data_IF_101254694123
#
_entry.id   IF_101254694123
#
_cell.length_a   1.000
_cell.length_b   1.000
_cell.length_c   1.000
_cell.angle_alpha   90.00
_cell.angle_beta   90.00
_cell.angle_gamma   90.00
#
_symmetry.space_group_name_H-M   'P 1'
#
loop_
_entity.id
_entity.type
_entity.pdbx_description
1 polymer ?
#
# COMPACT_ATOMS: atom_id res chain seq x y z
N UNK A 1 -12.59 -14.71 0.42
CA UNK A 1 -14.07 -14.29 0.06
C UNK A 1 -14.19 -14.28 -1.27
N UNK A 2 -14.50 -15.08 -2.08
CA UNK A 2 -14.78 -15.52 -3.78
C UNK A 2 -15.69 -14.44 -4.23
N UNK A 3 -15.68 -13.61 -5.75
CA UNK A 3 -16.23 -12.82 -6.52
C UNK A 3 -17.71 -12.83 -6.29
N UNK A 4 -17.90 -14.70 -5.81
CA UNK A 4 -19.71 -15.34 -5.74
C UNK A 4 -19.81 -14.64 -3.84
N UNK A 5 -18.65 -14.62 -3.39
CA UNK A 5 -18.87 -14.21 -1.79
C UNK A 5 -19.30 -12.95 -1.37
N UNK A 6 -18.78 -12.18 -2.82
CA UNK A 6 -19.47 -11.18 -2.54
C UNK A 6 -21.11 -11.07 -2.59
N UNK A 7 -21.61 -11.54 -1.45
CA UNK A 7 -23.00 -11.07 -1.36
C UNK A 7 -23.23 -9.35 -0.97
N UNK A 8 -23.82 -9.17 -1.97
CA UNK A 8 -24.65 -7.73 -1.44
C UNK A 8 -25.04 -7.56 0.06
N UNK A 9 -23.48 -8.01 1.15
CA UNK A 9 -23.74 -7.63 2.40
C UNK A 9 -23.54 -5.97 2.19
N UNK A 10 -24.26 -5.50 2.03
CA UNK A 10 -24.77 -4.11 2.86
C UNK A 10 -24.80 -4.22 4.23
N UNK A 11 -23.67 -3.60 4.99
CA UNK A 11 -23.63 -3.42 6.35
C UNK A 11 -24.62 -2.50 6.23
N UNK A 12 -25.51 -2.56 7.08
CA UNK A 12 -27.45 -1.92 6.94
C UNK A 12 -28.23 -2.28 6.02
N UNK A 13 -28.90 -3.66 5.85
CA UNK A 13 -30.16 -3.96 5.73
C UNK A 13 -30.31 -3.70 4.75
N UNK A 14 -31.18 -4.59 3.96
CA UNK A 14 -32.12 -4.58 2.28
C UNK A 14 -32.16 -3.25 1.49
N UNK A 15 -31.63 -2.18 2.25
CA UNK A 15 -32.36 -0.92 1.42
C UNK A 15 -31.29 0.42 1.51
N UNK A 16 -30.05 0.03 1.74
CA UNK A 16 -29.08 0.83 1.96
C UNK A 16 -28.02 0.59 0.73
N UNK A 17 -28.46 1.50 -0.33
CA UNK A 17 -27.42 1.64 -1.78
C UNK A 17 -26.65 2.40 -1.21
N UNK A 18 -25.68 2.29 -1.71
CA UNK A 18 -24.19 2.61 -1.72
C UNK A 18 -24.31 3.07 -3.05
N UNK A 19 -24.84 3.32 -3.68
CA UNK A 19 -25.57 3.70 -5.01
C UNK A 19 -25.24 5.45 -5.23
N UNK A 20 -24.40 6.07 -6.06
CA UNK A 20 -25.74 7.19 -6.89
C UNK A 20 -26.95 6.86 -6.70
N UNK A 21 -27.49 7.24 -5.90
CA UNK A 21 -28.99 7.00 -6.54
C UNK A 21 -29.22 6.69 -8.11
N UNK A 22 -29.49 5.76 -8.47
CA UNK A 22 -29.95 5.95 -10.12
C UNK A 22 -31.17 6.56 -10.25
N UNK A 23 -30.23 7.99 -10.51
CA UNK A 23 -31.23 8.86 -10.74
C UNK A 23 -31.47 8.99 -12.04
N UNK A 24 -32.50 9.26 -12.67
CA UNK A 24 -32.94 9.26 -13.58
C UNK A 24 -33.14 10.71 -13.63
N UNK A 25 -32.34 11.75 -14.02
CA UNK A 25 -32.66 13.28 -14.20
C UNK A 25 -32.88 13.56 -15.31
N UNK A 26 -33.83 14.19 -15.52
CA UNK A 26 -34.98 14.64 -16.47
C UNK A 26 -34.53 15.94 -16.44
N UNK A 27 -33.49 15.93 -17.99
CA UNK A 27 -33.19 17.56 -18.39
C UNK A 27 -34.44 18.27 -18.44
N UNK A 28 -34.85 19.49 -17.92
CA UNK A 28 -35.70 20.14 -18.34
C UNK A 28 -35.07 21.38 -19.09
N UNK A 29 -35.68 21.25 -20.64
CA UNK A 29 -35.66 21.94 -21.98
C UNK A 29 -36.61 23.12 -21.50
N UNK A 30 -36.37 24.63 -21.72
CA UNK A 30 -37.34 25.30 -21.66
C UNK A 30 -38.22 25.20 -22.69
N UNK A 31 -37.72 24.59 -23.95
CA UNK A 31 -38.46 24.32 -25.35
C UNK A 31 -38.71 22.67 -24.93
N UNK A 32 -39.84 23.05 -26.42
CA UNK A 32 -40.73 21.37 -26.58
C UNK A 32 -39.83 20.32 -26.78
N UNK A 33 -39.13 20.20 -26.31
CA UNK A 33 -37.85 18.86 -26.12
C UNK A 33 -38.60 18.00 -25.49
N UNK A 34 -38.78 16.65 -25.72
CA UNK A 34 -39.28 15.67 -24.45
C UNK A 34 -37.93 15.27 -23.57
N UNK A 35 -37.85 15.25 -22.12
CA UNK A 35 -37.03 14.94 -21.20
C UNK A 35 -35.57 13.72 -21.57
N UNK A 36 -34.93 13.73 -21.79
CA UNK A 36 -33.91 12.79 -21.24
C UNK A 36 -34.06 12.04 -20.46
N UNK A 37 -34.38 10.80 -20.45
CA UNK A 37 -33.93 9.91 -19.11
C UNK A 37 -32.19 9.76 -19.12
N UNK A 38 -31.60 10.30 -18.39
CA UNK A 38 -30.16 9.92 -18.07
C UNK A 38 -30.09 9.06 -16.90
N UNK A 39 -29.84 7.50 -16.92
CA UNK A 39 -29.68 6.47 -16.26
C UNK A 39 -28.44 6.69 -15.75
N UNK A 40 -27.78 6.85 -14.74
CA UNK A 40 -26.36 6.80 -13.97
C UNK A 40 -26.35 5.26 -13.87
N UNK A 41 -25.29 4.89 -14.92
CA UNK A 41 -25.11 2.95 -14.44
C UNK A 41 -24.22 3.24 -13.06
N UNK A 42 -24.23 2.71 -12.45
CA UNK A 42 -23.35 2.40 -10.95
C UNK A 42 -21.87 1.51 -11.51
N UNK A 43 -20.57 2.52 -11.44
CA UNK A 43 -19.50 1.40 -12.31
C UNK A 43 -18.85 0.44 -11.34
N UNK A 44 -18.94 -0.55 -12.07
CA UNK A 44 -18.85 -1.88 -11.24
C UNK A 44 -17.33 -1.95 -10.48
N UNK A 45 -17.23 -2.73 -9.82
CA UNK A 45 -15.92 -2.08 -9.05
C UNK A 45 -14.89 -2.80 -9.83
N UNK A 46 -14.79 -4.10 -10.79
CA UNK A 46 -14.29 -4.77 -11.39
C UNK A 46 -13.69 -4.08 -12.32
N UNK A 47 -14.21 -2.51 -12.63
CA UNK A 47 -14.13 -1.54 -13.77
C UNK A 47 -12.87 -0.79 -13.18
N UNK A 48 -12.71 -0.63 -12.21
CA UNK A 48 -11.63 0.39 -11.46
C UNK A 48 -10.49 0.00 -12.16
N UNK A 49 -9.09 -1.07 -12.27
CA UNK A 49 -8.38 -1.09 -13.20
C UNK A 49 -8.31 -0.71 -14.23
N UNK A 50 -9.39 -0.83 -14.82
CA UNK A 50 -9.72 0.13 -16.21
C UNK A 50 -9.40 1.52 -16.60
N UNK A 51 -9.95 2.61 -15.39
CA UNK A 51 -10.17 3.61 -14.90
C UNK A 51 -8.48 3.66 -14.52
N UNK A 52 -7.87 3.04 -13.83
CA UNK A 52 -6.60 3.40 -13.23
C UNK A 52 -5.72 3.29 -14.26
N UNK A 53 -5.47 2.29 -15.70
CA UNK A 53 -4.55 2.12 -16.52
C UNK A 53 -5.00 3.55 -17.64
N UNK A 54 -6.08 3.62 -17.87
CA UNK A 54 -6.61 5.44 -17.80
C UNK A 54 -6.00 6.32 -17.92
N UNK A 55 -5.71 6.55 -16.80
CA UNK A 55 -5.14 7.73 -15.67
C UNK A 55 -3.47 7.45 -15.81
N UNK A 56 -3.39 6.57 -16.41
CA UNK A 56 -1.55 5.60 -16.59
C UNK A 56 -1.27 4.98 -15.20
N UNK A 57 -2.09 4.70 -14.02
CA UNK A 57 -1.60 3.73 -12.73
C UNK A 57 -1.88 2.60 -13.17
N UNK A 58 -0.81 1.99 -13.64
CA UNK A 58 -0.53 0.80 -14.12
C UNK A 58 -0.48 0.12 -13.00
N UNK A 59 0.93 0.01 -12.07
CA UNK A 59 1.05 -0.38 -10.58
C UNK A 59 -0.41 -0.32 -10.10
N UNK A 60 -1.15 0.25 -10.00
CA UNK A 60 -2.11 0.46 -8.88
C UNK A 60 -3.62 -0.48 -9.63
N UNK A 61 -3.48 -0.53 -11.17
CA UNK A 61 -4.26 -1.28 -11.80
C UNK A 61 -3.77 -2.87 -11.57
N UNK A 62 -2.64 -3.57 -11.69
CA UNK A 62 -1.73 -4.40 -11.80
C UNK A 62 -2.39 -5.23 -10.23
N UNK A 63 -2.03 -4.22 -9.33
CA UNK A 63 -2.67 -5.14 -7.56
C UNK A 63 -4.01 -5.34 -7.63
N UNK A 64 -4.93 -4.12 -7.92
CA UNK A 64 -5.98 -4.32 -7.66
C UNK A 64 -6.40 -5.61 -9.03
N UNK A 65 -6.68 -5.45 -10.30
CA UNK A 65 -6.34 -7.30 -10.93
C UNK A 65 -6.05 -8.02 -10.26
N UNK A 66 -4.31 -8.29 -9.47
CA UNK A 66 -4.19 -9.45 -9.11
C UNK A 66 -4.94 -9.61 -8.10
N UNK A 67 -5.61 -8.66 -7.49
CA UNK A 67 -6.61 -9.06 -5.95
C UNK A 67 -8.18 -9.63 -6.48
N UNK A 68 -8.58 -8.93 -7.52
CA UNK A 68 -9.88 -9.66 -8.32
C UNK A 68 -10.07 -10.98 -8.23
N UNK A 69 -8.36 -11.27 -8.90
CA UNK A 69 -7.82 -12.43 -9.66
C UNK A 69 -7.83 -13.87 -8.83
N UNK A 70 -7.29 -13.35 -7.75
CA UNK A 70 -6.62 -14.36 -6.92
C UNK A 70 -8.20 -14.64 -5.71
N UNK A 71 -7.38 -15.97 -5.39
CA UNK A 71 -8.94 -17.09 -4.89
C UNK A 71 -9.39 -16.18 -3.69
N UNK A 72 -10.53 -16.50 -3.09
CA UNK A 72 -11.26 -16.22 -2.10
C UNK A 72 -10.44 -16.49 -0.98
N UNK A 73 -10.30 -15.41 -0.61
CA UNK A 73 -9.58 -15.09 1.01
C UNK A 73 -9.41 -13.97 1.49
N UNK A 74 -9.74 -14.24 2.66
CA UNK A 74 -9.81 -12.97 3.82
C UNK A 74 -8.46 -12.59 4.83
N UNK A 75 -7.55 -12.02 4.87
CA UNK A 75 -6.50 -11.88 5.52
C UNK A 75 -6.69 -11.35 6.93
N UNK A 76 -6.31 -13.03 7.89
CA UNK A 76 -6.81 -12.59 9.34
C UNK A 76 -6.74 -11.00 9.98
N UNK A 77 -7.49 -10.46 10.78
CA UNK A 77 -7.70 -9.67 11.08
C UNK A 77 -6.05 -9.61 11.88
N UNK A 78 -5.77 -10.56 12.98
CA UNK A 78 -4.39 -10.67 13.92
C UNK A 78 -3.07 -10.30 12.71
N UNK A 79 -2.86 -10.35 11.66
CA UNK A 79 -1.65 -10.48 10.69
C UNK A 79 -1.54 -8.82 10.44
N UNK A 80 -2.57 -8.05 10.68
CA UNK A 80 -2.31 -6.33 10.47
C UNK A 80 -1.30 -6.14 11.55
N UNK A 81 -1.25 -6.46 13.02
CA UNK A 81 -0.24 -6.24 13.96
C UNK A 81 1.01 -7.03 13.78
N UNK A 82 2.19 -6.58 13.90
CA UNK A 82 3.77 -6.91 14.07
C UNK A 82 3.58 -7.95 14.57
N UNK A 83 3.41 -8.30 15.83
CA UNK A 83 3.62 -9.54 16.62
C UNK A 83 2.75 -10.68 16.16
N UNK A 84 2.03 -10.93 15.68
CA UNK A 84 0.92 -11.85 15.01
C UNK A 84 1.12 -12.11 13.82
N UNK A 85 1.98 -11.33 12.73
CA UNK A 85 2.44 -11.57 11.51
C UNK A 85 3.03 -12.80 11.38
N UNK A 86 2.40 -14.02 10.45
CA UNK A 86 3.54 -15.04 9.98
C UNK A 86 4.79 -14.45 9.57
N UNK A 87 5.59 -15.65 9.96
CA UNK A 87 6.76 -15.60 9.23
C UNK A 87 6.81 -15.44 7.64
N UNK A 88 7.51 -14.77 6.84
CA UNK A 88 7.12 -14.10 5.77
C UNK A 88 7.71 -15.30 4.61
N UNK A 89 8.56 -15.84 5.21
CA UNK A 89 8.79 -17.40 4.44
C UNK A 89 7.95 -18.41 4.25
N UNK A 90 6.75 -18.39 5.25
CA UNK A 90 5.86 -19.41 5.04
C UNK A 90 4.45 -18.59 4.15
N UNK A 91 4.37 -17.63 3.83
CA UNK A 91 3.67 -16.95 2.79
C UNK A 91 3.31 -18.11 1.68
N UNK A 92 2.21 -17.87 1.14
CA UNK A 92 1.88 -19.07 -0.04
C UNK A 92 2.10 -17.65 -1.40
N UNK A 93 2.57 -18.17 -2.35
CA UNK A 93 2.43 -16.84 -3.66
C UNK A 93 1.03 -16.41 -4.07
N UNK A 94 -0.05 -17.38 -3.52
CA UNK A 94 -1.32 -16.70 -3.76
C UNK A 94 -1.56 -15.50 -2.48
N UNK A 95 -0.89 -15.54 -1.39
CA UNK A 95 -1.08 -14.47 -0.07
C UNK A 95 -0.20 -13.47 -0.32
N UNK A 96 1.02 -13.51 -0.77
CA UNK A 96 2.24 -12.46 -0.91
C UNK A 96 2.37 -12.42 -2.63
N UNK A 97 2.84 -11.16 -2.86
CA UNK A 97 3.46 -10.44 -4.18
C UNK A 97 4.55 -9.76 -4.03
N UNK A 98 5.64 -10.28 -4.79
CA UNK A 98 7.00 -9.64 -4.79
C UNK A 98 7.39 -9.55 -6.33
N UNK A 99 6.05 -8.89 -6.91
CA UNK A 99 6.12 -9.53 -8.45
C UNK A 99 5.81 -7.40 -9.49
N UNK A 100 4.59 -6.89 -8.96
CA UNK A 100 4.62 -6.16 -9.06
C UNK A 100 4.86 -4.56 -8.57
N UNK A 101 4.86 -4.58 -7.61
CA UNK A 101 5.64 -3.72 -6.81
C UNK A 101 6.95 -3.56 -6.68
N UNK A 102 8.05 -3.22 -7.81
CA UNK A 102 9.25 -2.64 -7.24
C UNK A 102 9.65 -1.53 -6.94
N UNK A 103 11.02 -1.84 -6.24
CA UNK A 103 11.58 -0.30 -6.24
C UNK A 103 12.17 0.21 -7.11
N UNK A 104 12.39 -0.17 -7.84
CA UNK A 104 12.75 0.59 -9.15
C UNK A 104 11.67 1.50 -9.86
N UNK A 105 10.22 1.39 -9.56
CA UNK A 105 9.32 2.08 -10.20
C UNK A 105 9.21 3.11 -8.78
N UNK A 106 9.27 2.55 -7.35
CA UNK A 106 8.66 2.86 -6.36
C UNK A 106 9.77 4.52 -6.11
N UNK A 107 10.68 4.50 -6.71
CA UNK A 107 12.05 5.16 -6.20
C UNK A 107 11.85 6.49 -7.63
N UNK A 108 10.76 6.35 -8.10
CA UNK A 108 10.12 7.09 -9.07
C UNK A 108 9.65 8.39 -8.36
N UNK A 109 9.09 8.15 -7.03
CA UNK A 109 8.19 9.07 -6.48
C UNK A 109 8.90 9.55 -5.54
N UNK A 110 9.37 11.32 -5.22
CA UNK A 110 9.64 11.55 -4.56
C UNK A 110 9.82 11.50 -2.81
N UNK A 111 8.42 10.79 -2.83
CA UNK A 111 8.12 10.22 -1.34
C UNK A 111 8.65 9.09 -0.83
N UNK A 112 9.21 8.25 -2.01
CA UNK A 112 9.52 7.25 -1.82
C UNK A 112 11.66 7.38 -1.28
N UNK A 113 11.75 8.15 -1.96
CA UNK A 113 13.30 8.51 -2.24
C UNK A 113 13.42 9.11 -0.46
N UNK A 114 12.27 10.35 -0.76
CA UNK A 114 13.01 10.70 0.85
C UNK A 114 12.46 9.65 1.71
N UNK A 115 11.61 8.36 2.03
CA UNK A 115 11.77 7.26 2.76
C UNK A 115 13.06 6.94 2.81
N UNK A 116 13.57 6.81 2.07
CA UNK A 116 14.74 6.36 1.82
C UNK A 116 15.92 6.36 2.78
N UNK A 117 16.14 7.68 2.03
CA UNK A 117 16.85 8.81 3.46
C UNK A 117 16.86 8.81 4.39
N UNK A 118 15.43 9.07 5.07
CA UNK A 118 15.17 8.85 6.36
C UNK A 118 15.98 7.56 6.67
N UNK A 119 14.96 6.36 6.34
CA UNK A 119 15.84 5.31 7.06
C UNK A 119 16.89 5.17 6.91
N UNK A 120 18.28 5.32 6.26
CA UNK A 120 19.45 4.82 6.33
C UNK A 120 19.90 5.70 7.76
N UNK A 121 19.02 7.00 7.89
CA UNK A 121 19.76 7.62 9.11
C UNK A 121 19.18 6.78 10.45
N UNK A 122 18.47 6.17 10.32
CA UNK A 122 17.65 5.37 11.82
C UNK A 122 18.39 3.96 11.74
N UNK A 123 19.48 3.54 11.12
CA UNK A 123 20.12 2.13 11.10
C UNK A 123 20.43 2.13 12.29
N UNK A 124 21.13 3.29 13.56
CA UNK A 124 21.81 3.15 14.61
C UNK A 124 20.94 3.37 15.86
N UNK A 125 19.66 3.86 15.58
CA UNK A 125 18.84 4.17 16.70
C UNK A 125 18.36 2.49 17.65
N UNK A 126 18.50 2.60 19.31
CA UNK A 126 18.33 1.88 19.75
C UNK A 126 17.60 0.71 19.31
N UNK A 127 16.38 0.51 18.88
CA UNK A 127 15.32 0.01 18.14
C UNK A 127 16.09 -0.90 17.42
N UNK A 128 17.02 -0.57 16.13
CA UNK A 128 17.09 -1.24 15.49
C UNK A 128 18.54 -2.19 15.74
N UNK A 129 19.21 -1.19 16.63
CA UNK A 129 20.30 -2.13 17.75
C UNK A 129 19.81 -3.63 18.06
N UNK A 130 18.64 -3.28 18.65
CA UNK A 130 17.98 -4.15 19.82
C UNK A 130 17.87 -5.58 18.87
N UNK A 131 17.21 -4.83 17.44
CA UNK A 131 16.61 -5.90 16.83
C UNK A 131 17.39 -6.54 16.26
N UNK A 132 18.61 -6.14 15.52
CA UNK A 132 19.76 -6.62 15.20
C UNK A 132 20.37 -7.84 16.30
N UNK A 133 20.61 -7.24 17.07
CA UNK A 133 21.43 -8.46 18.21
C UNK A 133 20.18 -9.62 18.70
N UNK A 134 18.95 -9.34 18.28
CA UNK A 134 17.71 -10.61 18.63
C UNK A 134 18.42 -11.85 17.16
N UNK A 135 18.05 -10.73 16.20
CA UNK A 135 18.78 -11.47 14.48
C UNK A 135 19.71 -12.26 15.05
N UNK A 136 21.08 -12.00 15.26
CA UNK A 136 22.04 -12.53 15.40
C UNK A 136 21.90 -14.27 16.52
N UNK A 137 21.30 -13.73 17.61
CA UNK A 137 20.81 -14.76 18.97
C UNK A 137 20.04 -15.48 17.93
N UNK A 138 19.04 -15.54 17.50
CA UNK A 138 18.30 -16.11 16.63
C UNK A 138 19.03 -16.61 15.55
N UNK A 139 19.69 -16.09 14.98
CA UNK A 139 20.75 -17.14 13.99
C UNK A 139 21.91 -17.68 14.68
N UNK A 140 22.43 -17.64 16.21
CA UNK A 140 23.10 -18.42 16.47
C UNK A 140 24.13 -17.68 16.97
N UNK A 141 24.48 -16.80 16.80
CA UNK A 141 25.53 -16.21 17.38
C UNK A 141 25.01 -15.94 18.96
N UNK A 142 26.35 -16.26 20.02
CA UNK A 142 26.79 -16.16 21.19
C UNK A 142 27.51 -14.85 21.71
N UNK A 143 28.25 -13.95 20.80
CA UNK A 143 29.09 -12.76 21.22
C UNK A 143 30.04 -13.81 21.27
N UNK A 144 30.65 -14.06 20.17
CA UNK A 144 32.02 -14.90 20.04
C UNK A 144 32.23 -15.11 18.91
N UNK A 145 33.39 -15.06 18.34
CA UNK A 145 33.59 -15.35 17.06
C UNK A 145 33.28 -14.45 15.72
N UNK A 146 33.57 -14.39 14.72
CA UNK A 146 32.84 -13.27 13.60
C UNK A 146 31.41 -14.42 12.68
N UNK A 147 30.57 -13.51 13.06
CA UNK A 147 29.61 -14.25 12.17
C UNK A 147 28.90 -13.38 11.06
N UNK A 148 28.56 -14.59 10.07
CA UNK A 148 27.60 -13.57 8.96
C UNK A 148 26.25 -13.39 9.19
N UNK A 149 26.00 -12.52 8.90
CA UNK A 149 24.28 -12.17 9.04
C UNK A 149 23.72 -11.61 6.56
N UNK A 150 22.83 -12.46 7.07
CA UNK A 150 22.39 -11.54 5.53
C UNK A 150 22.92 -11.76 4.39
N UNK A 151 22.50 -12.08 3.40
CA UNK A 151 23.33 -12.03 1.62
C UNK A 151 22.66 -11.24 1.01
N UNK A 152 23.50 -10.55 -0.04
CA UNK A 152 22.83 -9.66 -1.22
C UNK A 152 21.90 -10.51 -2.50
N UNK A 153 22.03 -11.61 -2.24
CA UNK A 153 20.87 -12.36 -2.98
C UNK A 153 19.82 -12.92 -2.64
N UNK A 154 19.21 -11.70 -0.90
CA UNK A 154 18.02 -12.60 -0.28
C UNK A 154 16.85 -12.17 -1.18
N UNK A 155 16.14 -12.46 -0.81
CA UNK A 155 14.82 -12.06 -1.18
C UNK A 155 13.99 -10.44 -0.33
N UNK A 156 12.97 -9.87 -0.95
CA UNK A 156 12.61 -9.73 0.76
C UNK A 156 11.80 -9.89 1.41
N UNK A 157 11.26 -11.25 1.54
CA UNK A 157 10.65 -11.84 2.26
C UNK A 157 11.85 -12.73 2.98
N UNK A 158 12.90 -13.54 2.59
CA UNK A 158 14.21 -13.44 3.76
C UNK A 158 14.63 -12.48 4.25
N UNK A 159 15.11 -11.46 3.88
CA UNK A 159 15.25 -9.88 4.18
C UNK A 159 14.54 -9.78 5.38
N UNK A 160 13.18 -9.71 5.11
CA UNK A 160 12.18 -9.66 6.45
C UNK A 160 12.51 -10.24 7.47
N UNK A 161 12.63 -11.71 7.21
CA UNK A 161 12.54 -12.54 8.33
C UNK A 161 14.01 -12.81 9.07
N UNK A 162 15.40 -12.59 8.20
CA UNK A 162 16.03 -12.93 8.36
C UNK A 162 17.34 -11.49 8.69
N UNK A 163 17.24 -10.62 8.68
CA UNK A 163 17.89 -9.05 8.84
C UNK A 163 17.18 -7.83 8.27
N UNK A 164 16.14 -7.76 8.53
CA UNK A 164 15.22 -6.80 9.17
C UNK A 164 15.30 -5.76 10.05
N UNK A 165 16.21 -4.53 10.04
CA UNK A 165 16.46 -4.11 11.62
C UNK A 165 16.04 -2.93 11.87
N UNK A 166 14.87 -1.94 10.70
CA UNK A 166 14.25 -0.88 11.02
C UNK A 166 13.10 -0.68 10.08
N UNK A 167 11.79 0.30 10.08
CA UNK A 167 10.90 0.36 8.82
C UNK A 167 11.04 1.90 9.64
N UNK A 168 10.15 2.73 8.70
CA UNK A 168 9.05 4.25 8.52
C UNK A 168 7.91 3.82 7.24
N UNK A 169 7.16 4.48 7.73
CA UNK A 169 5.80 4.90 7.02
C UNK A 169 6.10 6.02 6.47
N UNK A 170 5.45 6.12 5.02
CA UNK A 170 5.24 6.74 4.16
C UNK A 170 3.88 7.36 3.48
N UNK A 171 3.65 8.44 2.63
CA UNK A 171 2.35 8.55 2.73
C UNK A 171 1.39 9.32 3.71
N UNK A 172 0.63 9.91 2.79
CA UNK A 172 -0.56 10.82 3.77
C UNK A 172 -1.88 10.46 2.96
N UNK A 173 -2.68 10.77 3.64
CA UNK A 173 -4.67 10.77 2.90
C UNK A 173 -4.39 12.35 2.16
N UNK A 174 -3.24 13.52 2.29
CA UNK A 174 -3.36 14.69 1.76
C UNK A 174 -2.23 14.24 0.23
N UNK A 175 -1.44 13.51 0.38
CA UNK A 175 -0.46 13.07 -1.40
C UNK A 175 -1.41 13.14 -1.98
N UNK A 176 -0.71 13.77 -3.33
CA UNK A 176 -1.31 13.74 -4.85
C UNK A 176 -1.69 12.26 -5.28
N UNK A 177 -2.87 12.39 -5.89
CA UNK A 177 -3.76 11.23 -6.39
C UNK A 177 -2.92 10.85 -7.65
N UNK A 178 -1.71 9.83 -7.51
CA UNK A 178 -1.24 9.45 -8.40
C UNK A 178 -0.79 7.94 -8.03
N UNK A 179 -0.58 6.94 -9.27
CA UNK A 179 -0.27 5.54 -9.30
C UNK A 179 0.27 4.79 -8.23
N UNK A 180 1.48 5.39 -7.32
CA UNK A 180 1.56 5.19 -6.30
C UNK A 180 0.92 5.66 -4.91
N UNK A 181 -0.43 6.17 -4.53
CA UNK A 181 -1.09 6.95 -4.15
C UNK A 181 -2.20 5.31 -4.19
N UNK A 182 -2.58 5.47 -5.68
CA UNK A 182 -3.69 4.07 -6.11
C UNK A 182 -2.98 2.80 -5.55
N UNK A 183 -1.93 2.26 -5.66
CA UNK A 183 -1.52 1.03 -5.56
C UNK A 183 -0.78 1.02 -3.74
N UNK A 184 -0.40 1.89 -2.68
CA UNK A 184 -0.25 1.46 -1.53
C UNK A 184 -0.98 2.75 -0.50
N UNK A 185 -1.61 3.73 -0.69
CA UNK A 185 -1.73 4.84 -0.35
C UNK A 185 -0.74 5.22 0.80
N UNK A 186 -1.01 4.68 1.96
CA UNK A 186 0.02 4.32 3.12
C UNK A 186 1.22 3.29 3.39
N UNK A 187 2.04 3.32 2.86
CA UNK A 187 2.79 2.47 3.10
C UNK A 187 4.14 2.23 4.14
N UNK A 188 4.61 1.07 4.49
CA UNK A 188 5.97 1.10 5.12
C UNK A 188 6.87 0.57 4.00
N UNK A 189 8.29 1.37 4.43
CA UNK A 189 9.40 1.14 3.93
C UNK A 189 10.36 0.33 5.02
N UNK A 190 10.99 -0.74 4.80
CA UNK A 190 11.32 -1.62 5.72
C UNK A 190 13.03 -1.95 5.35
N UNK A 191 13.97 -1.59 6.30
CA UNK A 191 15.13 -1.66 6.15
C UNK A 191 15.97 -2.77 6.81
N UNK A 192 16.98 -3.49 5.70
CA UNK A 192 17.35 -4.68 6.19
C UNK A 192 19.25 -4.20 5.86
N UNK A 193 19.88 -5.34 6.56
CA UNK A 193 21.65 -5.13 6.70
C UNK A 193 22.16 -6.66 6.13
N UNK A 194 22.93 -6.39 5.41
CA UNK A 194 23.86 -7.57 5.56
C UNK A 194 25.45 -7.37 6.09
N UNK A 195 26.10 -7.94 6.77
CA UNK A 195 27.19 -7.63 7.86
C UNK A 195 28.05 -8.76 8.07
N UNK A 196 28.91 -8.21 9.10
CA UNK A 196 29.15 -9.63 10.14
C UNK A 196 29.66 -8.84 11.36
N UNK A 197 28.91 -9.43 12.51
CA UNK A 197 29.10 -9.47 13.92
C UNK A 197 30.86 -9.83 14.40
N UNK A 198 31.33 -9.59 15.10
CA UNK A 198 32.27 -9.85 15.75
C UNK A 198 32.77 -9.44 17.12
N UNK A 199 33.72 -9.42 17.86
CA UNK A 199 33.69 -9.17 19.28
C UNK A 199 35.54 -8.96 18.87
N UNK A 200 35.81 -7.41 19.68
CA UNK A 200 36.54 -7.15 20.14
C UNK A 200 37.26 -7.05 21.97
N UNK A 201 38.25 -7.32 21.99
CA UNK A 201 38.72 -6.83 23.40
C UNK A 201 39.18 -5.85 23.87
N UNK A 202 38.66 -4.91 24.34
CA UNK A 202 39.20 -3.39 24.62
C UNK A 202 40.31 -3.46 25.40
N UNK A 203 41.65 -3.44 25.22
CA UNK A 203 42.45 -3.74 25.79
C UNK A 203 43.00 -2.96 27.13
N UNK A 204 42.59 -1.36 27.34
CA UNK A 204 42.58 -0.64 28.54
C UNK A 204 41.62 -1.11 29.39
N UNK A 205 40.45 -1.75 29.53
CA UNK A 205 39.56 -2.10 30.37
C UNK A 205 39.39 -3.96 30.90
N UNK A 206 40.09 -4.46 29.29
CA UNK A 206 39.92 -6.21 29.13
C UNK A 206 38.56 -6.60 29.24
N UNK A 207 37.29 -5.46 28.54
CA UNK A 207 36.10 -6.06 28.36
C UNK A 207 35.66 -6.38 26.80
N UNK A 208 35.15 -7.47 26.36
CA UNK A 208 34.51 -7.90 25.37
C UNK A 208 33.84 -7.03 24.74
N UNK A 209 33.61 -6.39 24.16
CA UNK A 209 32.94 -5.43 23.00
C UNK A 209 32.38 -6.24 21.48
N UNK A 210 30.96 -6.18 21.31
CA UNK A 210 30.34 -6.71 20.35
C UNK A 210 30.16 -5.46 19.07
N UNK A 211 30.77 -5.77 18.20
CA UNK A 211 30.23 -5.02 16.77
C UNK A 211 29.58 -5.41 16.20
N UNK A 212 29.34 -4.58 14.91
CA UNK A 212 28.47 -5.62 13.25
C UNK A 212 28.98 -4.17 12.44
N UNK A 213 29.92 -4.86 11.51
CA UNK A 213 30.12 -4.25 10.08
C UNK A 213 28.94 -4.63 9.17
N UNK A 214 28.18 -3.59 9.02
CA UNK A 214 27.25 -3.28 7.76
C UNK A 214 28.05 -3.20 6.29
N UNK A 215 27.82 -4.29 5.46
CA UNK A 215 28.62 -4.17 4.66
C UNK A 215 27.46 -3.76 3.22
N UNK A 216 26.25 -4.37 3.25
CA UNK A 216 25.46 -3.55 2.36
C UNK A 216 23.70 -3.13 2.96
N UNK A 217 22.98 -2.75 2.52
CA UNK A 217 21.63 -2.47 2.88
C UNK A 217 20.77 -2.48 2.09
N UNK A 218 19.81 -3.05 2.38
CA UNK A 218 18.62 -2.98 1.07
C UNK A 218 17.51 -2.33 1.91
N UNK A 219 16.62 -1.92 1.31
CA UNK A 219 15.02 -1.67 1.27
C UNK A 219 14.27 -2.29 0.36
N UNK A 220 12.90 -2.59 1.08
CA UNK A 220 11.54 -2.97 0.32
C UNK A 220 10.39 -2.19 1.21
N UNK A 221 9.30 -2.25 -0.10
CA UNK A 221 8.21 -2.32 0.96
C UNK A 221 6.86 -3.44 1.26
N UNK A 222 6.53 -3.25 2.51
CA UNK A 222 5.70 -4.20 2.89
C UNK A 222 4.33 -3.58 2.80
N UNK A 223 3.34 -4.12 2.57
CA UNK A 223 1.67 -3.15 3.09
C UNK A 223 0.65 -4.34 2.76
N UNK A 224 -0.39 -4.28 3.39
CA UNK A 224 -1.36 -5.27 3.32
C UNK A 224 -2.47 -5.00 2.32
N UNK A 225 -2.15 -5.44 1.30
CA UNK A 225 -3.13 -5.29 0.06
C UNK A 225 -4.33 -5.58 0.19
N UNK A 226 -5.31 -5.70 1.07
CA UNK A 226 -6.75 -5.70 1.64
C UNK A 226 -7.90 -4.86 1.45
N UNK A 227 -8.88 -5.43 1.05
CA UNK A 227 -10.18 -4.59 1.31
C UNK A 227 -11.07 -5.52 2.29
N UNK A 228 -11.04 -5.98 3.50
CA UNK A 228 -11.58 -6.44 4.33
C UNK A 228 -12.47 -4.79 5.17
N UNK A 229 -13.46 -4.96 5.31
CA UNK A 229 -14.51 -4.18 6.47
C UNK A 229 -14.60 -3.47 5.47
N UNK A 230 -15.18 -2.44 6.03
CA UNK A 230 -15.70 -0.47 4.94
C UNK A 230 -14.79 -0.16 4.52
N UNK A 231 -14.33 -0.18 3.29
CA UNK A 231 -13.27 0.93 3.32
C UNK A 231 -13.85 1.76 1.79
N UNK A 232 -13.24 2.92 1.16
CA UNK A 232 -13.27 4.12 0.56
C UNK A 232 -12.65 3.74 -0.46
N UNK A 233 -12.76 3.79 -1.70
CA UNK A 233 -12.08 3.23 -3.05
C UNK A 233 -12.06 4.70 -3.50
N UNK A 234 -12.33 5.43 -3.16
CA UNK A 234 -12.85 6.73 -4.20
C UNK A 234 -13.98 7.36 -4.77
N UNK A 235 -13.98 7.87 -5.07
CA UNK A 235 -15.14 8.30 -6.38
C UNK A 235 -14.73 8.04 -8.02
N UNK A 236 -15.14 7.60 -8.89
CA UNK A 236 -14.68 6.87 -10.04
C UNK A 236 -15.58 6.93 -11.05
N UNK A 237 -14.98 7.91 -12.12
CA UNK A 237 -15.80 7.37 -13.39
C UNK A 237 -15.20 6.11 -14.14
N UNK A 238 -15.64 5.59 -15.51
CA UNK A 238 -15.05 4.82 -16.36
C UNK A 238 -14.25 5.41 -16.89
N UNK A 239 -13.51 6.22 -16.76
CA UNK A 239 -11.98 6.72 -17.41
C UNK A 239 -11.30 7.32 -16.20
N UNK A 240 -11.57 7.64 -15.12
CA UNK A 240 -11.00 8.32 -13.65
C UNK A 240 -11.44 8.17 -12.69
N UNK A 241 -10.22 8.16 -11.75
CA UNK A 241 -11.04 9.06 -10.39
C UNK A 241 -11.56 10.20 -10.23
N UNK A 242 -11.62 10.58 -9.56
CA UNK A 242 -12.01 12.12 -8.97
C UNK A 242 -11.24 12.52 -8.06
N UNK A 243 -10.52 13.87 -8.29
CA UNK A 243 -9.94 14.45 -7.34
C UNK A 243 -10.67 14.50 -5.99
N UNK A 244 -10.08 14.74 -5.03
CA UNK A 244 -10.05 15.13 -3.62
C UNK A 244 -11.71 16.12 -3.61
N UNK A 245 -10.76 17.74 -4.48
CA UNK A 245 -12.21 18.27 -4.66
C UNK A 245 -13.78 18.15 -5.29
N UNK A 246 -13.05 17.44 -6.70
CA UNK A 246 -14.19 17.19 -7.16
C UNK A 246 -15.49 16.17 -6.53
N UNK A 247 -14.84 14.90 -5.59
CA UNK A 247 -15.66 14.37 -4.66
C UNK A 247 -15.95 15.18 -3.65
N UNK A 248 -15.54 16.01 -3.07
CA UNK A 248 -16.39 16.62 -2.27
C UNK A 248 -17.26 17.43 -2.83
N UNK A 249 -17.47 18.35 -4.06
CA UNK A 249 -18.70 19.00 -4.87
C UNK A 249 -19.82 17.49 -5.02
N UNK A 250 -18.83 16.60 -5.38
CA UNK A 250 -20.07 15.44 -6.25
C UNK A 250 -20.96 14.75 -4.45
N UNK A 251 -19.41 14.89 -3.50
CA UNK A 251 -20.44 14.39 -2.21
C UNK A 251 -21.70 15.25 -1.81
N UNK A 252 -21.63 16.93 -1.78
CA UNK A 252 -22.28 17.85 -1.82
C UNK A 252 -23.61 17.84 -2.08
N UNK A 253 -24.55 17.71 -1.06
CA UNK A 253 -25.74 16.93 -2.14
C UNK A 253 -26.76 18.38 -2.48
N UNK A 254 -26.21 18.57 -3.89
CA UNK A 254 -26.56 20.07 -4.64
C UNK A 254 -28.29 19.62 -5.07
N UNK A 255 -28.63 19.84 -4.13
CA UNK A 255 -29.69 20.61 -5.25
C UNK A 255 -29.69 22.03 -5.66
N UNK A 256 -29.26 22.12 -6.87
CA UNK A 256 -28.69 23.19 -7.61
C UNK A 256 -27.53 23.52 -7.30
N UNK A 257 -26.46 23.01 -8.94
CA UNK A 257 -25.24 22.94 -9.17
C UNK A 257 -25.84 23.65 -10.02
N UNK A 258 -25.44 24.91 -10.46
CA UNK A 258 -25.03 25.47 -11.88
C UNK A 258 -23.84 26.02 -12.07
N UNK A 259 -23.02 25.30 -12.88
CA UNK A 259 -21.35 25.26 -13.57
C UNK A 259 -21.64 26.30 -14.19
N UNK A 260 -21.04 27.39 -14.21
CA UNK A 260 -20.46 28.32 -15.17
C UNK A 260 -19.44 27.71 -16.46
N UNK A 261 -19.73 27.10 -17.10
CA UNK A 261 -18.68 26.89 -18.59
C UNK A 261 -17.77 27.77 -18.83
N UNK A 262 -16.88 27.96 -18.57
CA UNK A 262 -15.84 29.15 -19.35
C UNK A 262 -15.76 28.80 -20.77
N UNK A 263 -16.15 30.00 -21.22
CA UNK A 263 -15.77 30.05 -22.90
C UNK A 263 -15.85 29.68 -24.21
N UNK A 264 -16.97 29.70 -24.69
CA UNK A 264 -17.73 29.38 -26.18
C UNK A 264 -18.94 30.71 -26.54
N UNK A 265 -18.84 31.06 -27.78
CA UNK A 265 -19.43 32.36 -28.02
C UNK A 265 -21.21 31.93 -28.41
N UNK A 266 -21.87 32.16 -27.25
CA UNK A 266 -23.47 32.72 -27.58
C UNK A 266 -23.50 32.73 -25.93
#
# INVERSE_FOLDING_TARGET
MSLNDFQRTNALGPDTYFALPQGASHTYAPTDTPAKEVIIQSLALSRIPGAMRNMGWNTAAALMQRWFDSPAWEMPEEWKVQETQPDPMSLSPAQCDESIVKMEWAMQFERCRQAVEEAELLLTTVNAIARLNKLLENAGWRGTGVFQLGSTTMTALQMDSLSQVNFIRFGSAWNTLDDMYGALGLATLKTGVTGKAFSKIDTPTQNAHNYFHIDQIGFYIRDHYDFNGSQYLGTWTEDRALTKTETVIAMTPQGKLIIRMKDGPF
#
